data_IF_738964966877
#
_entry.id   IF_738964966877
#
_cell.length_a   1.000
_cell.length_b   1.000
_cell.length_c   1.000
_cell.angle_alpha   90.00
_cell.angle_beta   90.00
_cell.angle_gamma   90.00
#
_symmetry.space_group_name_H-M   'P 1'
#
loop_
_entity.id
_entity.type
_entity.pdbx_description
1 polymer ?
#
# COMPACT_ATOMS: atom_id res chain seq x y z
N UNK A 1 17.59 -16.05 -12.50
CA UNK A 1 18.47 -15.85 -11.22
C UNK A 1 18.50 -14.59 -10.37
N UNK A 2 17.46 -13.66 -10.92
CA UNK A 2 17.88 -12.25 -10.70
C UNK A 2 16.17 -12.41 -9.20
N UNK A 3 15.29 -12.78 -9.54
CA UNK A 3 14.19 -12.82 -8.73
C UNK A 3 14.25 -12.95 -7.26
N UNK A 4 15.26 -14.19 -6.98
CA UNK A 4 15.38 -14.72 -5.46
C UNK A 4 16.69 -13.51 -5.07
N UNK A 5 16.82 -12.85 -5.32
CA UNK A 5 18.15 -11.99 -4.92
C UNK A 5 17.23 -10.86 -4.15
N UNK A 6 16.10 -10.22 -5.14
CA UNK A 6 15.19 -8.91 -4.50
C UNK A 6 13.77 -9.27 -3.11
N UNK A 7 13.77 -11.01 -3.56
CA UNK A 7 12.48 -11.46 -2.34
C UNK A 7 13.73 -11.41 -0.80
N UNK A 8 14.44 -11.73 -0.83
CA UNK A 8 15.20 -12.53 0.24
C UNK A 8 15.86 -10.40 0.88
N UNK A 9 16.11 -9.62 0.31
CA UNK A 9 17.05 -8.45 0.59
C UNK A 9 15.50 -7.76 1.30
N UNK A 10 14.13 -8.00 0.58
CA UNK A 10 12.92 -7.33 1.22
C UNK A 10 12.22 -7.97 2.54
N UNK A 11 12.49 -9.31 2.64
CA UNK A 11 12.28 -10.42 3.49
C UNK A 11 13.32 -10.10 4.89
N UNK A 12 14.56 -9.83 4.91
CA UNK A 12 15.44 -9.25 5.70
C UNK A 12 15.10 -7.90 6.28
N UNK A 13 14.73 -7.03 5.67
CA UNK A 13 14.24 -5.61 6.37
C UNK A 13 13.00 -5.79 6.85
N UNK A 14 11.74 -6.44 6.20
CA UNK A 14 10.80 -7.07 7.12
C UNK A 14 10.86 -7.25 8.56
N UNK A 15 12.10 -8.62 8.52
CA UNK A 15 12.37 -9.18 9.48
C UNK A 15 12.98 -8.00 10.77
N UNK A 16 13.78 -7.66 9.99
CA UNK A 16 14.04 -6.39 10.76
C UNK A 16 13.07 -5.35 11.42
N UNK A 17 12.21 -4.98 10.87
CA UNK A 17 11.08 -3.78 11.03
C UNK A 17 10.34 -4.86 12.09
N UNK A 18 10.07 -6.08 12.05
CA UNK A 18 9.30 -6.91 12.84
C UNK A 18 9.75 -6.68 14.58
N UNK A 19 11.12 -7.03 14.33
CA UNK A 19 11.88 -7.00 15.76
C UNK A 19 12.34 -5.75 16.35
N UNK A 20 12.71 -4.75 15.38
CA UNK A 20 12.13 -3.23 16.47
C UNK A 20 10.74 -2.81 17.09
N UNK A 21 10.13 -4.14 16.47
CA UNK A 21 8.81 -3.63 17.27
C UNK A 21 8.36 -4.65 18.65
N UNK A 22 9.13 -5.18 18.42
CA UNK A 22 9.34 -6.38 19.16
C UNK A 22 8.42 -7.55 18.99
N UNK A 23 7.76 -7.71 17.62
CA UNK A 23 7.19 -8.77 16.98
C UNK A 23 8.34 -9.67 16.47
N UNK A 24 7.82 -11.31 16.16
CA UNK A 24 8.81 -12.02 15.46
C UNK A 24 8.38 -12.36 14.00
N UNK A 25 9.19 -12.51 12.70
CA UNK A 25 8.83 -12.23 11.33
C UNK A 25 8.56 -13.77 11.74
N UNK A 26 7.35 -14.42 10.78
CA UNK A 26 7.02 -16.00 10.41
C UNK A 26 6.13 -15.51 9.22
N UNK A 27 6.23 -16.94 9.05
CA UNK A 27 5.41 -17.29 7.75
C UNK A 27 4.13 -18.66 7.83
N UNK A 28 3.36 -19.16 7.32
CA UNK A 28 2.58 -20.00 7.44
C UNK A 28 2.69 -21.41 6.69
N UNK A 29 4.49 -21.80 6.35
CA UNK A 29 4.96 -22.92 6.52
C UNK A 29 5.25 -23.46 7.36
N UNK A 30 5.63 -22.09 8.49
CA UNK A 30 6.22 -23.15 9.88
C UNK A 30 4.73 -23.50 10.72
N UNK A 31 5.25 -24.28 11.53
CA UNK A 31 4.53 -25.10 12.34
C UNK A 31 3.83 -23.90 13.31
N UNK A 32 2.23 -24.39 13.13
CA UNK A 32 0.98 -23.23 13.46
C UNK A 32 0.10 -24.20 13.82
N UNK A 33 -0.81 -23.49 14.53
CA UNK A 33 -2.70 -24.20 14.46
C UNK A 33 -3.27 -23.81 13.49
N UNK A 34 -3.99 -25.56 13.54
CA UNK A 34 -4.81 -25.55 12.04
C UNK A 34 -6.53 -25.39 12.79
N UNK A 35 -7.07 -24.66 11.96
CA UNK A 35 -8.72 -24.85 12.40
C UNK A 35 -9.04 -25.91 11.77
N UNK A 36 -10.11 -26.64 12.33
CA UNK A 36 -11.22 -28.46 11.67
C UNK A 36 -12.08 -27.87 11.68
N UNK A 37 -12.85 -28.14 11.00
CA UNK A 37 -14.43 -27.76 10.87
C UNK A 37 -15.09 -29.01 11.36
N UNK A 38 -15.77 -28.40 12.74
CA UNK A 38 -16.65 -29.88 13.67
C UNK A 38 -18.01 -29.27 13.39
N UNK A 39 -18.68 -30.45 13.89
CA UNK A 39 -20.87 -30.62 13.86
C UNK A 39 -21.15 -28.91 14.01
N UNK A 40 -20.41 -28.69 15.72
CA UNK A 40 -20.73 -27.89 16.29
C UNK A 40 -20.18 -26.04 15.85
N UNK A 41 -19.32 -26.28 14.84
CA UNK A 41 -18.59 -25.34 14.66
C UNK A 41 -16.99 -24.98 14.17
N UNK A 42 -16.18 -24.98 14.88
CA UNK A 42 -14.55 -25.04 14.62
C UNK A 42 -13.77 -25.79 15.90
N UNK A 43 -12.67 -26.86 16.10
CA UNK A 43 -12.17 -27.01 16.50
C UNK A 43 -10.58 -26.61 16.16
N UNK A 44 -9.39 -26.41 17.04
CA UNK A 44 -8.26 -25.95 16.96
C UNK A 44 -6.97 -26.73 17.42
N UNK A 45 -6.28 -27.27 16.35
CA UNK A 45 -4.80 -28.30 16.66
C UNK A 45 -3.61 -27.61 16.60
N UNK A 46 -2.79 -28.07 17.40
CA UNK A 46 -1.27 -27.54 17.37
C UNK A 46 -0.66 -28.40 16.08
N UNK A 47 0.34 -28.30 15.97
CA UNK A 47 1.13 -29.01 14.70
C UNK A 47 1.27 -30.24 15.23
N UNK A 48 1.50 -30.83 16.26
CA UNK A 48 1.54 -32.32 16.86
C UNK A 48 0.45 -32.97 17.15
N UNK A 49 -1.34 -32.07 16.62
CA UNK A 49 -2.26 -32.92 16.67
C UNK A 49 -3.24 -32.41 17.84
N UNK A 50 -2.30 -32.28 19.03
CA UNK A 50 -3.14 -31.43 20.21
C UNK A 50 -4.22 -30.91 19.92
N UNK A 51 -5.25 -31.01 21.18
CA UNK A 51 -6.30 -30.02 20.50
C UNK A 51 -6.32 -28.45 21.40
N UNK A 52 -6.70 -27.55 21.42
CA UNK A 52 -6.26 -26.20 22.22
C UNK A 52 -7.55 -26.34 22.74
N UNK A 53 -7.07 -26.30 24.34
CA UNK A 53 -8.05 -26.12 25.36
C UNK A 53 -7.93 -25.29 25.97
N UNK A 54 -7.11 -24.48 26.11
CA UNK A 54 -6.82 -22.84 26.56
C UNK A 54 -8.12 -22.30 26.41
N UNK A 55 -8.83 -21.03 27.38
CA UNK A 55 -9.56 -20.41 27.02
C UNK A 55 -8.79 -19.18 26.73
N UNK A 56 -7.54 -18.81 27.35
CA UNK A 56 -6.82 -17.50 26.50
C UNK A 56 -6.54 -17.52 25.28
N UNK A 57 -5.85 -18.79 24.65
CA UNK A 57 -5.42 -18.95 23.57
C UNK A 57 -6.99 -19.10 22.55
N UNK A 58 -7.82 -19.54 22.72
CA UNK A 58 -9.33 -19.89 22.56
C UNK A 58 -9.94 -18.34 22.20
N UNK A 59 -9.64 -17.19 23.41
CA UNK A 59 -10.09 -16.00 23.08
C UNK A 59 -8.89 -14.96 21.90
N UNK A 60 -7.44 -15.48 22.08
CA UNK A 60 -6.52 -15.07 21.18
C UNK A 60 -6.93 -15.58 19.26
N UNK A 61 -7.30 -16.31 19.54
CA UNK A 61 -8.46 -16.56 18.02
C UNK A 61 -9.27 -16.35 17.78
N UNK A 62 -10.17 -16.01 18.56
CA UNK A 62 -11.37 -15.52 18.50
C UNK A 62 -11.26 -14.18 18.00
N UNK A 63 -10.44 -13.20 19.06
CA UNK A 63 -10.47 -12.08 18.13
C UNK A 63 -9.49 -12.16 16.82
N UNK A 64 -8.67 -12.86 16.50
CA UNK A 64 -8.12 -12.85 14.80
C UNK A 64 -9.78 -12.44 13.73
N UNK A 65 -10.70 -12.97 14.11
CA UNK A 65 -12.28 -12.78 13.15
C UNK A 65 -12.22 -13.51 11.90
N UNK A 66 -11.56 -14.67 11.94
CA UNK A 66 -11.44 -15.45 10.85
C UNK A 66 -12.57 -15.86 10.45
N UNK A 67 -12.77 -15.30 9.41
CA UNK A 67 -14.26 -15.79 8.46
C UNK A 67 -14.87 -17.01 8.53
N UNK A 68 -16.31 -17.86 8.86
CA UNK A 68 -16.13 -19.22 9.08
C UNK A 68 -15.88 -19.62 7.50
N UNK A 69 -16.26 -19.00 6.38
CA UNK A 69 -16.24 -19.63 4.99
C UNK A 69 -14.69 -19.45 4.52
N UNK A 70 -13.51 -19.54 5.42
CA UNK A 70 -12.29 -19.81 5.28
C UNK A 70 -11.98 -20.90 5.33
N UNK A 71 -10.73 -21.76 4.36
CA UNK A 71 -10.63 -23.01 4.36
C UNK A 71 -9.04 -22.82 4.63
N UNK A 72 -8.68 -23.97 4.61
CA UNK A 72 -6.76 -24.36 5.00
C UNK A 72 -6.35 -22.92 5.95
N UNK A 73 -7.43 -22.97 7.01
CA UNK A 73 -7.01 -22.07 7.62
C UNK A 73 -5.66 -22.21 8.92
N UNK A 74 -4.62 -21.70 8.72
CA UNK A 74 -3.06 -21.58 9.45
C UNK A 74 -3.04 -20.50 10.62
N UNK A 75 -3.01 -20.00 11.67
CA UNK A 75 -3.08 -19.72 12.45
C UNK A 75 -1.44 -19.47 13.37
N UNK A 76 -0.60 -18.32 13.53
CA UNK A 76 0.51 -18.34 14.47
C UNK A 76 0.19 -18.94 15.86
N UNK A 77 1.11 -19.84 16.25
CA UNK A 77 1.25 -20.01 17.61
C UNK A 77 1.87 -18.90 18.53
N UNK A 78 2.64 -18.03 18.12
CA UNK A 78 3.34 -16.99 18.96
C UNK A 78 2.50 -15.62 18.90
N UNK A 79 1.58 -15.19 19.96
CA UNK A 79 0.88 -14.01 19.58
C UNK A 79 1.75 -12.62 19.14
N UNK A 80 3.35 -13.01 19.45
CA UNK A 80 3.95 -11.79 18.90
C UNK A 80 4.37 -12.36 17.48
N UNK A 81 4.00 -12.95 16.65
CA UNK A 81 3.95 -13.40 15.44
C UNK A 81 3.68 -12.32 14.40
N UNK A 82 4.40 -11.51 13.39
CA UNK A 82 3.56 -10.28 12.35
C UNK A 82 2.87 -10.84 11.51
N UNK A 83 2.48 -12.39 11.34
CA UNK A 83 1.72 -12.76 10.82
C UNK A 83 0.51 -13.61 11.82
N UNK A 84 -0.47 -13.45 11.89
CA UNK A 84 -1.05 -14.22 12.60
C UNK A 84 -1.94 -14.98 12.29
N UNK A 85 -2.42 -14.98 11.10
CA UNK A 85 -3.24 -15.97 10.26
C UNK A 85 -3.32 -16.01 9.08
N UNK A 86 -3.31 -17.18 7.75
CA UNK A 86 -3.61 -17.39 6.67
C UNK A 86 -4.59 -18.10 6.81
N UNK A 87 -5.57 -18.03 5.19
CA UNK A 87 -6.92 -18.84 5.28
C UNK A 87 -7.45 -18.78 3.65
N UNK A 88 -7.91 -19.98 2.53
CA UNK A 88 -8.44 -19.58 1.42
C UNK A 88 -10.29 -18.72 2.14
N UNK A 89 -10.03 -17.96 0.83
CA UNK A 89 -11.81 -17.27 0.90
C UNK A 89 -12.60 -18.18 0.16
N UNK A 90 -13.82 -17.91 0.12
CA UNK A 90 -14.71 -18.99 -1.09
C UNK A 90 -14.35 -18.63 -2.51
N UNK A 91 -13.38 -17.84 -2.70
CA UNK A 91 -13.08 -17.92 -3.99
C UNK A 91 -11.11 -18.59 -4.09
N UNK A 92 -11.34 -19.30 -3.49
CA UNK A 92 -10.33 -20.02 -3.42
C UNK A 92 -8.79 -18.77 -2.89
N UNK A 93 -9.21 -17.53 -2.82
CA UNK A 93 -8.11 -16.68 -2.79
C UNK A 93 -6.97 -16.67 -0.92
N UNK A 94 -5.80 -16.67 -0.87
CA UNK A 94 -5.46 -16.76 -0.08
C UNK A 94 -5.82 -15.54 1.05
N UNK A 95 -5.78 -15.58 2.06
CA UNK A 95 -5.93 -14.09 2.69
C UNK A 95 -5.15 -14.46 4.06
N UNK A 96 -4.70 -12.87 4.91
CA UNK A 96 -3.88 -12.52 5.64
C UNK A 96 -4.10 -11.75 6.74
N UNK A 97 -3.76 -12.47 8.11
CA UNK A 97 -4.44 -11.76 9.30
C UNK A 97 -3.18 -11.12 9.84
N UNK A 98 -2.77 -9.75 9.65
CA UNK A 98 -1.33 -9.26 10.68
C UNK A 98 -1.77 -8.75 11.76
N UNK A 99 -0.57 -8.63 12.47
CA UNK A 99 -0.42 -8.56 14.14
C UNK A 99 -0.72 -6.54 13.64
N UNK A 100 -1.56 -5.99 14.82
CA UNK A 100 -2.19 -4.67 14.62
C UNK A 100 -0.61 -3.66 14.72
N UNK A 101 0.43 -4.14 15.69
CA UNK A 101 1.65 -3.20 15.60
C UNK A 101 2.43 -3.26 14.45
N UNK A 102 2.26 -4.90 13.43
CA UNK A 102 2.77 -4.65 12.13
C UNK A 102 2.24 -3.52 11.00
N UNK A 103 0.94 -3.56 11.35
CA UNK A 103 0.21 -2.87 10.35
C UNK A 103 0.90 -1.41 10.11
N UNK A 104 0.39 -0.98 12.16
CA UNK A 104 0.73 0.38 11.98
C UNK A 104 2.21 0.98 11.38
N UNK A 105 3.38 -0.30 11.91
CA UNK A 105 4.54 0.02 11.40
C UNK A 105 4.29 -0.18 10.03
N UNK A 106 3.78 -1.07 9.18
CA UNK A 106 3.92 -0.82 7.67
C UNK A 106 2.95 0.56 6.84
N UNK A 107 2.22 1.12 7.69
CA UNK A 107 1.05 2.37 7.64
C UNK A 107 2.47 3.43 7.43
N UNK A 108 3.11 3.69 8.81
CA UNK A 108 3.68 4.94 9.08
C UNK A 108 4.42 4.52 8.08
N UNK A 109 5.35 3.39 7.38
CA UNK A 109 6.95 3.30 6.58
C UNK A 109 6.16 3.55 5.31
N UNK A 110 4.98 3.55 4.45
CA UNK A 110 4.43 3.87 3.73
C UNK A 110 4.08 5.53 3.24
N UNK A 111 3.66 5.83 4.56
CA UNK A 111 3.16 6.98 4.84
C UNK A 111 4.87 8.25 4.49
N UNK A 112 5.47 8.05 5.19
CA UNK A 112 6.74 8.40 5.43
C UNK A 112 7.32 8.50 4.05
N UNK A 113 7.66 7.26 3.16
CA UNK A 113 7.51 7.11 1.77
C UNK A 113 7.47 7.91 0.67
N UNK A 114 6.08 8.23 1.23
CA UNK A 114 5.10 9.40 0.58
C UNK A 114 5.37 10.52 -0.01
N UNK A 115 6.53 11.38 1.09
CA UNK A 115 7.05 12.59 0.92
C UNK A 115 8.04 12.27 0.22
N UNK A 116 8.86 11.15 0.06
CA UNK A 116 9.77 10.72 -0.96
C UNK A 116 9.36 10.51 -2.47
N UNK A 117 8.57 10.20 -2.24
CA UNK A 117 7.48 9.89 -3.56
C UNK A 117 6.99 11.07 -4.45
N UNK A 118 6.57 11.72 -3.49
CA UNK A 118 6.17 13.59 -4.09
C UNK A 118 7.33 14.02 -4.76
N UNK A 119 8.86 14.33 -4.08
CA UNK A 119 9.68 14.60 -4.29
C UNK A 119 10.77 14.13 -5.46
N UNK A 120 9.85 13.03 -5.88
CA UNK A 120 10.47 12.14 -7.10
C UNK A 120 9.61 12.38 -8.56
N UNK A 121 8.31 12.82 -7.64
CA UNK A 121 7.92 12.72 -9.40
C UNK A 121 8.00 14.28 -10.46
N UNK A 122 9.10 15.09 -10.52
CA UNK A 122 9.32 16.45 -10.84
C UNK A 122 10.53 15.52 -11.93
N UNK A 123 11.54 14.38 -11.57
CA UNK A 123 12.52 13.55 -12.16
C UNK A 123 11.52 12.59 -13.10
N UNK A 124 11.02 11.76 -12.78
CA UNK A 124 9.57 11.61 -13.04
C UNK A 124 8.88 11.71 -14.27
N UNK A 125 8.64 12.98 -14.03
CA UNK A 125 7.63 13.73 -15.89
C UNK A 125 8.51 14.10 -15.96
N UNK A 126 9.88 14.54 -16.15
CA UNK A 126 11.06 14.71 -17.20
C UNK A 126 11.33 13.82 -17.68
N UNK A 127 11.77 12.42 -16.81
CA UNK A 127 11.66 10.92 -17.73
C UNK A 127 10.42 10.97 -18.93
N UNK A 128 9.37 10.55 -18.41
CA UNK A 128 8.04 10.89 -19.21
C UNK A 128 8.31 11.72 -20.69
N UNK A 129 8.20 13.02 -20.52
CA UNK A 129 8.61 14.21 -21.09
C UNK A 129 9.27 13.43 -22.33
N UNK A 130 10.67 12.84 -21.88
CA UNK A 130 11.57 12.55 -23.27
C UNK A 130 11.31 11.27 -23.50
N UNK A 131 10.98 10.18 -22.62
CA UNK A 131 10.34 8.76 -23.30
C UNK A 131 9.35 8.79 -24.14
N UNK A 132 8.18 9.87 -23.72
CA UNK A 132 6.96 10.25 -24.88
C UNK A 132 7.24 10.81 -26.29
N UNK A 133 8.75 11.35 -26.20
CA UNK A 133 9.14 12.07 -27.91
C UNK A 133 9.61 10.57 -28.66
N UNK A 134 10.12 9.95 -28.54
CA UNK A 134 10.33 9.15 -28.66
C UNK A 134 10.21 8.76 -30.34
N UNK A 135 10.70 8.17 -31.43
CA UNK A 135 10.08 7.58 -32.73
C UNK A 135 8.98 6.41 -32.43
N UNK A 136 8.28 6.53 -32.92
CA UNK A 136 7.40 4.89 -33.08
C UNK A 136 6.35 4.47 -31.77
N UNK A 137 6.85 3.18 -31.26
CA UNK A 137 6.25 2.79 -30.48
C UNK A 137 7.24 2.22 -29.92
N UNK A 138 8.52 2.38 -29.47
CA UNK A 138 8.96 1.55 -28.58
C UNK A 138 8.78 1.30 -26.91
N UNK A 139 9.28 0.41 -26.61
CA UNK A 139 9.15 -0.29 -25.12
C UNK A 139 8.85 0.62 -24.33
N UNK A 140 9.85 1.87 -24.37
CA UNK A 140 10.49 2.64 -23.09
C UNK A 140 8.77 3.76 -23.29
N UNK A 141 8.53 4.16 -24.19
CA UNK A 141 7.02 5.25 -25.18
C UNK A 141 5.88 4.66 -24.59
N UNK A 142 6.31 3.48 -24.83
CA UNK A 142 4.79 2.44 -24.34
C UNK A 142 4.41 2.60 -22.27
N UNK A 143 5.53 2.38 -21.98
CA UNK A 143 5.27 2.31 -20.72
C UNK A 143 5.68 3.74 -19.97
N UNK A 144 5.90 4.72 -20.97
CA UNK A 144 5.72 6.12 -20.62
C UNK A 144 4.43 6.77 -20.37
N UNK A 145 3.30 6.19 -21.57
CA UNK A 145 2.41 6.11 -22.00
C UNK A 145 1.26 5.67 -20.51
N UNK A 146 1.79 4.49 -19.97
CA UNK A 146 0.97 3.98 -19.04
C UNK A 146 1.44 4.44 -17.65
N UNK A 147 2.40 5.11 -17.33
CA UNK A 147 2.72 5.91 -16.32
C UNK A 147 2.15 6.94 -16.39
N UNK A 148 2.29 7.54 -17.48
CA UNK A 148 1.55 8.87 -17.35
C UNK A 148 0.06 8.66 -17.00
N UNK A 149 -0.60 7.76 -17.88
CA UNK A 149 -2.01 7.39 -17.08
C UNK A 149 -2.25 7.46 -16.00
N UNK A 150 -1.28 6.49 -14.86
CA UNK A 150 -0.81 6.21 -13.47
C UNK A 150 -0.80 7.59 -12.85
N UNK A 151 -0.59 8.51 -13.48
CA UNK A 151 0.12 9.78 -12.78
C UNK A 151 -1.29 10.28 -12.70
N UNK A 152 -2.29 10.52 -14.16
CA UNK A 152 -3.22 11.01 -14.22
C UNK A 152 -4.39 10.75 -13.63
N UNK A 153 -5.18 9.53 -13.74
CA UNK A 153 -5.80 8.88 -12.93
C UNK A 153 -5.90 8.23 -11.92
N UNK A 154 -4.87 7.70 -11.61
CA UNK A 154 -4.30 6.91 -10.12
C UNK A 154 -5.40 5.24 -10.62
N UNK A 155 -5.43 4.88 -11.33
CA UNK A 155 -6.11 3.72 -12.07
C UNK A 155 -4.77 2.53 -12.04
N UNK A 156 -5.36 1.32 -11.48
CA UNK A 156 -4.55 0.15 -10.85
C UNK A 156 -3.61 -0.38 -12.17
N UNK A 157 -2.28 -0.79 -12.00
CA UNK A 157 -1.35 -0.76 -12.77
C UNK A 157 -2.16 -2.15 -13.76
N UNK A 158 -3.20 -3.28 -12.86
CA UNK A 158 -2.90 -4.36 -13.47
C UNK A 158 -2.39 -5.75 -13.45
N UNK A 159 -2.76 -6.89 -13.41
CA UNK A 159 -2.21 -7.97 -13.72
C UNK A 159 -2.65 -9.03 -14.07
N UNK A 160 -1.81 -10.02 -14.94
CA UNK A 160 -2.38 -10.80 -16.15
C UNK A 160 -3.58 -11.99 -15.18
N UNK A 161 -3.15 -12.44 -14.25
CA UNK A 161 -3.62 -13.49 -13.69
C UNK A 161 -4.53 -12.96 -13.39
N UNK A 162 -4.80 -11.98 -12.44
CA UNK A 162 -6.36 -11.45 -12.24
C UNK A 162 -7.20 -11.06 -13.62
N UNK A 163 -6.83 -10.82 -14.65
CA UNK A 163 -7.64 -10.56 -15.55
C UNK A 163 -8.03 -11.47 -16.46
N UNK A 164 -7.44 -12.72 -15.88
CA UNK A 164 -7.86 -13.89 -17.12
C UNK A 164 -8.59 -14.76 -15.93
N UNK A 165 -8.40 -14.88 -14.42
CA UNK A 165 -9.10 -15.60 -13.65
C UNK A 165 -10.49 -14.92 -12.81
N UNK A 166 -10.63 -13.38 -12.51
CA UNK A 166 -11.84 -12.53 -12.27
C UNK A 166 -12.32 -11.76 -13.15
N UNK A 167 -11.80 -11.94 -14.30
CA UNK A 167 -12.18 -10.86 -15.80
C UNK A 167 -11.92 -9.35 -15.04
N UNK A 168 -10.80 -9.17 -13.97
CA UNK A 168 -10.57 -7.54 -13.78
C UNK A 168 -9.42 -6.98 -14.25
N UNK A 169 -9.27 -5.83 -14.79
CA UNK A 169 -8.73 -5.26 -15.32
C UNK A 169 -7.94 -4.03 -14.59
N UNK A 170 -6.67 -3.33 -15.30
CA UNK A 170 -6.34 -2.51 -14.85
C UNK A 170 -4.86 -1.94 -15.53
N UNK A 171 -4.63 -0.82 -15.89
CA UNK A 171 -3.63 -0.42 -16.71
C UNK A 171 -3.04 -1.54 -17.95
N UNK A 172 -2.31 -2.23 -17.14
CA UNK A 172 -1.26 -3.17 -18.36
C UNK A 172 -2.05 -3.88 -18.82
N UNK A 173 -3.22 -4.18 -18.70
CA UNK A 173 -4.38 -5.66 -18.91
C UNK A 173 -5.80 -5.21 -19.84
N UNK A 174 -5.72 -3.70 -19.83
CA UNK A 174 -6.72 -3.45 -20.76
C UNK A 174 -6.56 -3.84 -21.80
N UNK A 175 -7.94 -4.11 -22.45
CA UNK A 175 -8.38 -4.57 -23.98
C UNK A 175 -8.82 -3.51 -24.87
N UNK A 176 -8.36 -3.26 -26.25
CA UNK A 176 -9.15 -2.03 -27.21
C UNK A 176 -10.49 -1.65 -27.08
N UNK A 177 -11.29 -2.45 -26.79
CA UNK A 177 -12.41 -2.36 -26.69
C UNK A 177 -13.11 -1.42 -24.86
N UNK A 178 -12.12 -1.78 -24.39
CA UNK A 178 -12.03 -0.61 -23.13
C UNK A 178 -11.45 0.83 -23.24
N UNK A 179 -11.15 1.50 -24.60
CA UNK A 179 -10.93 2.21 -25.04
C UNK A 179 -11.83 2.70 -25.96
N UNK A 180 -12.32 3.75 -25.47
CA UNK A 180 -13.59 4.63 -26.26
C UNK A 180 -12.88 6.45 -26.90
N UNK A 181 -12.82 6.83 -28.32
CA UNK A 181 -12.25 8.01 -28.18
C UNK A 181 -13.43 8.84 -28.44
N UNK A 182 -13.91 9.85 -27.56
CA UNK A 182 -14.88 10.66 -28.08
C UNK A 182 -14.54 11.74 -28.68
N UNK A 183 -15.32 12.57 -29.93
CA UNK A 183 -15.11 13.47 -30.68
C UNK A 183 -14.20 14.83 -30.26
N UNK A 184 -14.32 15.06 -29.46
CA UNK A 184 -13.31 16.30 -28.32
C UNK A 184 -12.44 15.98 -28.14
N UNK A 185 -11.54 15.04 -28.62
CA UNK A 185 -9.94 14.84 -28.33
C UNK A 185 -9.98 14.21 -26.98
N UNK A 186 -10.77 13.94 -26.20
CA UNK A 186 -11.05 13.08 -24.76
C UNK A 186 -10.93 11.29 -24.76
N UNK A 187 -11.05 10.67 -24.49
CA UNK A 187 -10.39 9.26 -23.58
C UNK A 187 -11.27 8.84 -22.99
N UNK A 188 -12.34 7.81 -22.86
CA UNK A 188 -12.53 7.20 -21.89
C UNK A 188 -12.48 5.71 -21.93
N UNK A 189 -12.15 5.18 -20.43
CA UNK A 189 -11.30 3.78 -20.82
C UNK A 189 -12.73 3.32 -19.59
N UNK A 190 -13.25 2.32 -19.85
CA UNK A 190 -14.13 1.85 -19.34
C UNK A 190 -14.00 0.30 -19.13
N UNK A 191 -13.60 -0.65 -17.91
CA UNK A 191 -13.87 -1.65 -17.71
C UNK A 191 -14.25 -1.87 -16.30
N UNK A 192 -14.18 -3.40 -16.21
CA UNK A 192 -14.47 -4.17 -15.12
C UNK A 192 -12.94 -4.19 -13.83
N UNK A 193 -12.99 -3.46 -12.96
CA UNK A 193 -11.80 -3.38 -12.22
C UNK A 193 -11.80 -4.29 -10.71
N UNK A 194 -10.89 -4.54 -10.54
CA UNK A 194 -10.46 -5.02 -8.83
C UNK A 194 -12.20 -5.32 -7.96
N UNK A 195 -12.38 -6.39 -7.65
CA UNK A 195 -13.61 -6.50 -6.96
C UNK A 195 -14.84 -6.68 -7.80
N UNK A 196 -14.70 -6.19 -8.91
CA UNK A 196 -16.00 -6.31 -10.27
C UNK A 196 -16.53 -5.15 -9.90
N UNK A 197 -15.91 -4.25 -9.67
CA UNK A 197 -16.07 -2.66 -9.55
C UNK A 197 -16.29 -1.98 -10.88
N UNK A 198 -17.14 -1.38 -11.53
CA UNK A 198 -17.19 -0.78 -12.79
C UNK A 198 -16.53 0.58 -12.60
N UNK A 199 -15.59 0.48 -13.65
CA UNK A 199 -14.14 1.79 -14.09
C UNK A 199 -14.98 2.69 -15.15
N UNK A 200 -15.23 3.88 -14.96
CA UNK A 200 -15.12 4.58 -15.91
C UNK A 200 -13.99 6.29 -15.84
N UNK A 201 -13.50 6.28 -16.71
CA UNK A 201 -12.30 6.87 -16.26
C UNK A 201 -11.79 8.19 -17.28
N UNK A 202 -12.05 9.02 -17.40
CA UNK A 202 -11.81 10.25 -18.48
C UNK A 202 -10.69 10.65 -17.82
N UNK A 203 -9.77 10.64 -19.95
CA UNK A 203 -8.60 11.28 -20.07
C UNK A 203 -8.66 12.29 -20.60
N UNK A 204 -8.37 13.68 -20.19
CA UNK A 204 -8.32 14.67 -21.14
C UNK A 204 -7.24 15.27 -21.50
N UNK A 205 -5.70 14.43 -21.20
CA UNK A 205 -4.54 15.27 -21.93
C UNK A 205 -4.44 14.67 -23.27
N UNK A 206 -4.37 15.46 -23.89
CA UNK A 206 -4.55 15.26 -25.19
C UNK A 206 -3.55 14.81 -25.94
N UNK A 207 -2.03 15.17 -25.93
CA UNK A 207 -0.62 14.22 -26.08
C UNK A 207 -0.83 12.71 -25.80
N UNK A 208 -1.95 12.11 -24.22
CA UNK A 208 -1.69 10.57 -23.64
C UNK A 208 -2.84 10.40 -24.43
N UNK A 209 -4.13 10.99 -25.00
CA UNK A 209 -4.83 10.37 -25.61
C UNK A 209 -4.60 10.24 -27.09
N UNK A 210 -3.31 11.02 -27.82
CA UNK A 210 -3.29 10.28 -29.45
C UNK A 210 -2.67 9.51 -29.15
N UNK A 211 -1.23 9.48 -28.11
CA UNK A 211 -0.58 8.19 -27.50
C UNK A 211 -1.24 6.89 -27.70
N UNK A 212 -2.29 7.14 -26.46
CA UNK A 212 -3.27 5.96 -26.35
C UNK A 212 -4.21 5.63 -27.38
N UNK A 213 -4.09 6.36 -29.11
CA UNK A 213 -4.81 6.00 -30.07
C UNK A 213 -3.96 5.36 -30.67
N UNK A 214 -2.31 5.56 -31.43
CA UNK A 214 -1.31 4.50 -31.53
C UNK A 214 -1.50 3.61 -30.97
N UNK A 215 -1.43 3.13 -29.74
CA UNK A 215 -1.29 1.61 -29.15
C UNK A 215 -2.42 1.01 -29.37
N UNK A 216 -3.59 1.56 -29.55
CA UNK A 216 -4.80 1.07 -29.88
C UNK A 216 -4.76 0.70 -31.47
N UNK A 217 -4.37 1.06 -32.22
CA UNK A 217 -4.37 1.17 -33.68
C UNK A 217 -3.06 -0.52 -33.74
N UNK A 218 -2.25 -0.50 -33.21
CA UNK A 218 -1.54 -1.97 -33.02
C UNK A 218 -2.67 -3.18 -33.45
N UNK A 219 -2.19 -3.92 -34.15
CA UNK A 219 -2.65 -5.11 -34.29
C UNK A 219 -3.38 -5.79 -32.97
N UNK A 220 -3.78 -7.00 -32.46
CA UNK A 220 -4.21 -7.70 -31.47
C UNK A 220 -5.12 -7.23 -30.27
N UNK A 221 -5.45 -7.67 -29.42
CA UNK A 221 -6.46 -7.28 -28.23
C UNK A 221 -6.21 -6.37 -27.55
N UNK A 222 -5.04 -6.60 -26.66
CA UNK A 222 -4.35 -5.70 -25.85
C UNK A 222 -4.00 -4.36 -26.57
N UNK A 223 -4.47 -3.31 -24.92
CA UNK A 223 -4.34 -1.69 -25.17
C UNK A 223 -2.64 -1.67 -25.82
N UNK A 224 -2.23 -2.04 -24.44
CA UNK A 224 -0.74 -1.74 -24.53
C UNK A 224 0.21 -2.65 -24.69
N UNK A 225 1.15 -2.51 -25.74
CA UNK A 225 2.12 -3.59 -26.37
C UNK A 225 2.88 -2.55 -27.34
N UNK A 226 4.19 -2.73 -27.30
CA UNK A 226 5.45 -2.43 -27.90
C UNK A 226 5.83 -3.19 -29.15
N UNK A 227 6.61 -2.89 -29.86
CA UNK A 227 7.24 -3.11 -30.63
C UNK A 227 8.67 -3.61 -30.50
N UNK A 228 9.25 -4.86 -30.26
CA UNK A 228 10.74 -5.73 -29.99
C UNK A 228 11.65 -5.42 -30.95
N UNK A 229 12.90 -5.17 -30.76
CA UNK A 229 13.67 -5.46 -31.62
C UNK A 229 13.75 -6.18 -32.65
N UNK A 230 12.97 -7.22 -32.64
CA UNK A 230 12.66 -8.73 -33.16
C UNK A 230 11.54 -8.47 -34.17
N UNK A 231 10.88 -7.43 -33.77
CA UNK A 231 9.79 -6.96 -34.96
C UNK A 231 8.66 -7.20 -34.19
N UNK A 232 8.41 -7.93 -33.25
CA UNK A 232 7.43 -9.29 -32.63
C UNK A 232 6.87 -7.46 -31.44
N UNK A 233 5.48 -8.13 -31.52
CA UNK A 233 4.64 -7.31 -30.11
C UNK A 233 4.84 -7.85 -29.13
N UNK A 234 5.27 -7.06 -27.71
CA UNK A 234 5.40 -7.96 -26.95
C UNK A 234 3.97 -7.13 -25.76
N UNK A 235 3.05 -7.72 -24.90
CA UNK A 235 2.32 -6.81 -24.15
C UNK A 235 2.85 -6.44 -22.56
N UNK A 236 2.92 -5.11 -22.71
CA UNK A 236 3.74 -4.54 -21.41
C UNK A 236 2.64 -5.02 -20.05
N UNK A 237 3.52 -5.43 -19.10
CA UNK A 237 2.97 -5.76 -17.56
C UNK A 237 3.42 -5.00 -16.25
N UNK A 238 3.23 -5.64 -15.63
CA UNK A 238 2.83 -4.57 -13.99
C UNK A 238 4.66 -4.92 -13.37
N UNK A 239 5.25 -5.69 -13.66
CA UNK A 239 6.45 -5.69 -13.67
C UNK A 239 7.60 -4.56 -14.27
N UNK A 240 7.39 -4.44 -15.68
CA UNK A 240 7.99 -3.58 -16.60
C UNK A 240 7.44 -2.04 -16.11
N UNK A 241 6.37 -2.14 -15.64
CA UNK A 241 5.72 -0.61 -15.05
C UNK A 241 6.48 -0.45 -13.96
N UNK A 242 6.48 -1.05 -13.16
CA UNK A 242 7.43 -0.74 -11.44
C UNK A 242 8.86 -0.53 -12.01
N UNK A 243 9.87 -1.66 -12.87
CA UNK A 243 10.76 -1.25 -12.99
C UNK A 243 11.21 0.16 -13.54
N UNK A 244 10.04 0.49 -14.99
CA UNK A 244 10.91 1.88 -15.22
C UNK A 244 10.86 2.68 -14.20
N UNK A 245 9.18 2.36 -13.35
CA UNK A 245 9.28 3.22 -11.95
C UNK A 245 10.59 3.77 -11.09
N UNK A 246 11.33 2.62 -11.17
CA UNK A 246 12.64 2.25 -10.00
C UNK A 246 13.98 2.99 -10.74
N UNK A 247 13.72 3.06 -11.90
CA UNK A 247 14.91 3.72 -13.01
C UNK A 247 14.44 4.98 -13.02
N UNK A 248 13.24 5.45 -13.49
CA UNK A 248 13.13 6.91 -13.82
C UNK A 248 12.98 7.68 -12.46
N UNK A 249 12.64 6.90 -11.17
CA UNK A 249 12.64 7.62 -9.98
C UNK A 249 13.60 7.58 -8.84
N UNK A 250 14.27 6.93 -9.32
CA UNK A 250 16.27 6.22 -8.53
C UNK A 250 15.48 5.70 -7.09
N UNK A 251 14.31 5.40 -6.69
CA UNK A 251 14.31 4.49 -5.61
C UNK A 251 12.94 3.39 -5.67
N UNK A 252 13.09 2.12 -5.45
CA UNK A 252 11.83 1.35 -5.83
C UNK A 252 10.23 1.20 -5.39
N UNK A 253 10.10 2.75 -5.80
CA UNK A 253 8.63 3.28 -5.90
C UNK A 253 7.62 2.33 -6.68
N UNK A 254 6.58 2.15 -6.57
CA UNK A 254 5.46 1.09 -7.44
C UNK A 254 4.28 1.57 -7.46
N UNK A 255 3.57 1.53 -9.03
CA UNK A 255 2.37 1.66 -9.37
C UNK A 255 1.46 1.95 -8.27
N UNK A 256 1.26 1.36 -7.24
CA UNK A 256 0.38 1.68 -5.81
C UNK A 256 1.11 2.79 -5.38
N UNK A 257 2.26 3.37 -5.53
CA UNK A 257 2.31 4.60 -4.90
C UNK A 257 1.56 6.05 -5.04
N UNK A 258 0.89 5.95 -6.43
CA UNK A 258 0.47 6.97 -7.20
C UNK A 258 -1.02 7.06 -6.73
N UNK A 259 -1.35 5.83 -6.01
CA UNK A 259 -2.76 5.72 -5.37
C UNK A 259 -2.85 6.16 -4.14
N UNK A 260 -1.53 6.30 -3.42
CA UNK A 260 -1.76 6.96 -2.18
C UNK A 260 -1.10 8.06 -2.25
N UNK A 261 -0.82 7.93 -3.10
CA UNK A 261 -0.09 10.18 -3.67
C UNK A 261 -1.20 10.83 -3.54
N UNK A 262 -2.41 10.15 -4.72
CA UNK A 262 -3.32 10.68 -5.10
C UNK A 262 -4.67 10.70 -4.13
N UNK A 263 -4.84 9.92 -3.44
CA UNK A 263 -5.81 9.83 -2.68
C UNK A 263 -5.31 10.73 -1.10
N UNK A 264 -4.35 10.64 -1.21
CA UNK A 264 -3.85 11.61 0.38
C UNK A 264 -3.50 13.63 -0.12
N UNK A 265 -3.33 13.59 -1.43
CA UNK A 265 -3.28 14.76 -2.09
C UNK A 265 -4.97 15.28 -1.98
N UNK A 266 -5.71 13.96 -3.06
CA UNK A 266 -7.58 14.93 -2.73
C UNK A 266 -7.73 14.96 -1.67
N UNK A 267 -7.52 14.01 -0.56
CA UNK A 267 -8.06 14.31 1.31
C UNK A 267 -7.19 15.83 1.59
N UNK A 268 -6.18 16.07 1.55
CA UNK A 268 -5.49 17.37 1.36
C UNK A 268 -6.47 18.60 0.96
N UNK A 269 -6.72 18.74 -0.50
CA UNK A 269 -7.20 19.44 -1.20
C UNK A 269 -8.70 19.78 -0.39
N UNK A 270 -9.65 18.56 -0.10
CA UNK A 270 -10.88 18.37 0.17
C UNK A 270 -10.63 19.04 1.33
N UNK A 271 -10.09 18.54 2.25
CA UNK A 271 -10.31 18.99 3.78
C UNK A 271 -9.67 20.72 3.93
N UNK A 272 -8.96 21.07 3.14
CA UNK A 272 -8.18 22.65 2.81
C UNK A 272 -8.85 23.07 2.44
N UNK A 273 -10.39 23.11 1.97
CA UNK A 273 -11.39 23.47 0.91
C UNK A 273 -12.52 23.37 2.37
N UNK A 274 -12.66 22.36 3.33
CA UNK A 274 -13.80 22.54 4.29
C UNK A 274 -13.18 23.10 5.17
N UNK A 275 -14.36 24.16 6.10
CA UNK A 275 -13.67 25.07 6.64
C UNK A 275 -14.18 24.25 8.63
N UNK A 276 -13.56 24.16 9.52
CA UNK A 276 -13.94 23.63 10.72
C UNK A 276 -15.20 24.04 11.03
N UNK A 277 -15.87 23.11 11.85
CA UNK A 277 -17.38 23.43 12.25
C UNK A 277 -17.48 24.20 13.22
N UNK A 278 -18.40 25.50 13.16
CA UNK A 278 -18.55 25.99 14.34
C UNK A 278 -19.72 26.01 15.01
N UNK A 279 -20.88 25.19 16.39
CA UNK A 279 -19.09 25.42 17.33
C UNK A 279 -18.76 23.91 17.02
N UNK A 280 -17.36 24.14 17.28
CA UNK A 280 -16.20 22.72 16.82
C UNK A 280 -17.08 21.48 17.75
N UNK A 281 -18.07 20.48 17.14
CA UNK A 281 -18.27 19.57 18.13
C UNK A 281 -17.93 18.44 17.12
N UNK A 282 -17.63 16.99 17.69
CA UNK A 282 -17.04 15.41 17.52
C UNK A 282 -17.65 15.40 16.44
N UNK A 283 -18.80 15.02 16.70
CA UNK A 283 -20.02 14.67 15.78
C UNK A 283 -19.89 15.53 14.26
N UNK A 284 -20.11 16.99 14.38
CA UNK A 284 -19.89 17.53 12.81
C UNK A 284 -18.18 17.42 12.39
N UNK A 285 -17.33 17.27 13.27
CA UNK A 285 -16.25 16.78 12.65
C UNK A 285 -15.74 15.32 12.27
N UNK A 286 -16.43 14.85 12.37
CA UNK A 286 -16.41 13.31 12.30
C UNK A 286 -17.19 13.27 10.91
N UNK A 287 -18.74 13.91 10.69
CA UNK A 287 -19.04 13.78 9.96
C UNK A 287 -18.17 14.50 8.53
N UNK A 288 -17.95 15.61 8.75
CA UNK A 288 -16.74 16.11 7.48
C UNK A 288 -15.70 15.47 7.50
N UNK A 289 -15.07 14.77 7.77
CA UNK A 289 -13.69 13.73 7.31
C UNK A 289 -14.63 12.35 6.85
N UNK A 290 -15.98 11.87 7.16
CA UNK A 290 -16.47 10.94 6.43
C UNK A 290 -16.82 11.21 4.96
N UNK A 291 -17.38 12.46 5.14
CA UNK A 291 -17.59 12.79 3.72
C UNK A 291 -16.43 13.48 2.77
N UNK A 292 -15.12 13.59 3.21
CA UNK A 292 -14.13 13.70 2.67
C UNK A 292 -13.29 12.25 1.76
N UNK A 293 -14.12 11.19 2.88
CA UNK A 293 -13.62 9.75 2.57
C UNK A 293 -14.48 9.27 1.64
N UNK A 294 -15.44 9.56 1.80
CA UNK A 294 -16.54 9.15 0.79
C UNK A 294 -15.99 9.42 -0.52
N UNK A 295 -15.87 10.73 -0.40
CA UNK A 295 -15.44 11.13 -2.33
C UNK A 295 -14.15 10.64 -2.54
N UNK A 296 -13.18 10.88 -1.70
CA UNK A 296 -11.59 10.08 -2.07
C UNK A 296 -11.58 8.60 -2.77
N UNK A 297 -12.62 8.12 -2.17
CA UNK A 297 -13.00 6.68 -2.35
C UNK A 297 -13.94 6.60 -3.45
N UNK A 298 -14.75 7.08 -3.91
CA UNK A 298 -15.43 7.60 -4.92
C UNK A 298 -14.61 7.59 -5.96
N UNK A 299 -13.73 8.53 -6.33
CA UNK A 299 -12.22 8.70 -7.35
C UNK A 299 -11.91 7.68 -7.38
N UNK A 300 -11.20 6.89 -6.18
CA UNK A 300 -10.29 5.75 -6.74
C UNK A 300 -11.05 4.41 -6.62
N UNK A 301 -12.11 4.39 -6.86
CA UNK A 301 -13.09 3.49 -6.66
C UNK A 301 -12.58 2.45 -5.74
N UNK A 302 -13.01 2.22 -4.42
CA UNK A 302 -12.33 1.68 -3.23
C UNK A 302 -13.45 2.08 -2.84
N UNK A 303 -13.70 1.36 -1.50
CA UNK A 303 -14.47 1.45 -0.40
C UNK A 303 -13.92 2.58 0.87
N UNK A 304 -14.75 3.18 1.50
CA UNK A 304 -14.33 4.08 2.39
C UNK A 304 -13.15 3.93 3.49
N UNK A 305 -13.78 2.37 3.89
CA UNK A 305 -12.96 1.72 4.73
C UNK A 305 -11.30 1.91 4.20
N UNK A 306 -11.17 1.38 3.09
CA UNK A 306 -9.92 1.12 2.16
C UNK A 306 -9.40 2.23 2.07
N UNK A 307 -9.86 3.10 1.67
CA UNK A 307 -9.03 4.44 1.13
C UNK A 307 -8.48 5.54 2.96
N UNK A 308 -9.31 5.31 3.45
CA UNK A 308 -9.26 5.55 4.99
C UNK A 308 -7.66 5.11 5.49
N UNK A 309 -7.66 3.51 5.63
CA UNK A 309 -6.75 2.47 5.85
C UNK A 309 -5.25 2.64 5.20
N UNK A 310 -5.97 2.90 3.55
CA UNK A 310 -4.16 2.47 2.83
C UNK A 310 -4.33 3.81 2.03
N UNK A 311 -5.12 4.41 1.45
CA UNK A 311 -4.48 5.57 1.06
C UNK A 311 -4.36 6.94 1.36
N UNK A 312 -5.16 7.23 2.43
CA UNK A 312 -5.10 8.69 3.13
C UNK A 312 -4.44 8.79 4.15
N UNK A 313 -3.07 9.52 4.05
CA UNK A 313 -2.62 9.79 5.38
C UNK A 313 -3.20 10.16 6.61
N UNK A 314 -3.41 9.70 7.81
CA UNK A 314 -3.89 10.12 9.02
C UNK A 314 -3.42 11.49 9.27
N UNK A 315 -2.28 12.23 9.26
CA UNK A 315 -1.89 13.59 9.49
C UNK A 315 -2.60 14.67 9.03
N UNK A 316 -3.92 14.27 7.98
CA UNK A 316 -4.67 15.32 7.08
C UNK A 316 -5.43 15.46 7.91
N UNK A 317 -6.23 14.17 8.52
CA UNK A 317 -7.51 14.96 9.38
C UNK A 317 -7.44 15.18 10.72
N UNK A 318 -5.79 14.31 11.21
CA UNK A 318 -5.63 14.98 12.52
C UNK A 318 -5.09 16.88 12.42
N UNK A 319 -4.24 17.14 11.22
CA UNK A 319 -4.08 18.15 10.82
C UNK A 319 -5.23 19.87 10.69
N UNK A 320 -6.18 19.11 9.78
CA UNK A 320 -7.38 19.88 9.57
C UNK A 320 -7.75 19.92 11.04
N UNK A 321 -8.35 18.59 12.08
CA UNK A 321 -8.75 19.14 13.70
C UNK A 321 -8.46 20.53 14.66
N UNK A 322 -6.71 20.76 14.43
CA UNK A 322 -6.31 21.45 14.75
C UNK A 322 -6.35 22.51 14.13
N UNK A 323 -6.44 22.78 12.93
CA UNK A 323 -6.50 23.80 12.16
C UNK A 323 -5.02 24.03 11.09
N UNK A 324 -4.06 23.51 11.69
CA UNK A 324 -2.98 23.09 11.13
C UNK A 324 -2.50 22.99 9.62
N UNK A 325 -3.65 21.64 9.08
CA UNK A 325 -3.45 22.10 7.50
C UNK A 325 -3.91 23.57 6.46
N UNK A 326 -4.89 24.33 7.59
CA UNK A 326 -5.57 25.13 6.61
C UNK A 326 -3.77 25.98 7.10
N UNK A 327 -3.25 26.20 7.94
CA UNK A 327 -2.43 27.44 8.16
C UNK A 327 -1.61 26.93 7.07
N UNK A 328 -0.95 26.28 7.22
CA UNK A 328 -0.08 25.20 6.11
C UNK A 328 -0.46 25.79 4.64
N UNK A 329 -1.59 24.90 4.30
CA UNK A 329 -1.75 24.85 3.16
C UNK A 329 -2.40 26.03 2.47
N UNK A 330 -3.40 26.64 3.20
CA UNK A 330 -4.43 27.77 3.11
C UNK A 330 -5.20 27.61 1.88
N UNK A 331 -5.51 28.52 0.83
CA UNK A 331 -6.73 28.06 -0.40
C UNK A 331 -5.55 27.29 -1.58
N UNK A 332 -6.10 26.58 -1.56
CA UNK A 332 -5.67 25.78 -3.26
C UNK A 332 -6.69 25.71 -4.00
N UNK A 333 -5.67 26.71 -5.53
CA UNK A 333 -6.64 27.04 -6.52
C UNK A 333 -6.95 25.79 -7.13
N UNK A 334 -8.05 25.70 -7.70
CA UNK A 334 -8.81 24.32 -8.50
C UNK A 334 -7.61 24.03 -10.05
N UNK A 335 -7.46 25.22 -10.65
CA UNK A 335 -6.60 25.08 -11.84
C UNK A 335 -4.59 24.69 -11.56
N UNK A 336 -4.66 24.53 -9.99
CA UNK A 336 -2.91 24.69 -9.76
C UNK A 336 -2.85 22.92 -9.68
N UNK A 337 -2.76 22.17 -9.85
CA UNK A 337 -2.51 20.76 -9.46
C UNK A 337 -1.01 20.66 -9.08
N UNK A 338 0.17 21.36 -9.28
CA UNK A 338 1.28 21.56 -9.08
C UNK A 338 1.76 21.89 -8.03
N UNK A 339 0.91 23.18 -7.75
CA UNK A 339 0.43 24.17 -6.49
C UNK A 339 0.05 23.40 -5.50
N UNK A 340 -0.82 22.30 -5.57
CA UNK A 340 -1.53 21.81 -4.54
C UNK A 340 -0.43 20.34 -4.27
N UNK A 341 0.32 20.05 -5.09
CA UNK A 341 0.95 19.20 -4.76
C UNK A 341 2.41 19.59 -3.99
N UNK A 342 3.13 20.54 -4.18
CA UNK A 342 4.00 21.70 -3.23
C UNK A 342 3.10 22.15 -1.94
N UNK A 343 2.23 22.51 -1.88
CA UNK A 343 1.39 22.61 -0.52
C UNK A 343 1.13 21.15 0.14
N UNK A 344 0.89 20.25 -0.26
CA UNK A 344 0.74 18.77 0.38
C UNK A 344 2.25 18.39 0.36
N UNK A 345 3.07 18.64 0.32
CA UNK A 345 4.16 18.21 0.40
C UNK A 345 4.70 19.08 1.95
N UNK A 346 4.53 20.59 1.50
CA UNK A 346 4.97 21.05 2.94
C UNK A 346 4.22 21.08 3.77
N UNK A 347 3.15 20.29 3.86
CA UNK A 347 2.06 20.04 5.20
C UNK A 347 2.61 18.39 5.59
N UNK A 348 2.78 17.81 4.47
CA UNK A 348 3.39 16.17 5.24
C UNK A 348 4.66 16.66 6.01
N UNK A 349 5.28 16.92 5.18
CA UNK A 349 7.07 17.35 6.31
C UNK A 349 6.34 18.00 7.25
N UNK A 350 5.83 19.34 7.79
CA UNK A 350 5.25 19.84 8.28
C UNK A 350 4.82 18.79 9.94
N UNK A 351 3.60 17.86 9.33
CA UNK A 351 3.58 16.77 10.03
C UNK A 351 4.34 16.10 10.37
N UNK A 352 5.54 15.55 10.14
CA UNK A 352 6.29 14.80 10.26
C UNK A 352 7.32 15.26 11.40
N UNK A 353 7.95 16.37 11.31
CA UNK A 353 8.80 17.41 11.95
C UNK A 353 7.81 17.32 13.54
N UNK A 354 6.79 17.57 13.42
CA UNK A 354 5.88 17.84 14.64
C UNK A 354 5.54 16.36 15.23
N UNK A 355 5.48 15.61 14.57
CA UNK A 355 5.02 14.20 15.25
C UNK A 355 6.62 13.47 15.86
N UNK A 356 7.84 13.88 15.39
CA UNK A 356 9.53 13.64 15.66
C UNK A 356 9.15 15.07 16.95
N UNK A 357 8.72 15.64 17.15
CA UNK A 357 9.22 16.92 18.43
C UNK A 357 8.43 15.55 20.03
N UNK A 358 7.01 15.47 19.42
CA UNK A 358 6.42 14.81 20.61
C UNK A 358 6.82 13.48 20.90
N UNK A 359 7.57 12.83 20.04
CA UNK A 359 8.49 11.31 20.38
C UNK A 359 9.90 11.69 21.11
N UNK A 360 10.54 12.41 20.56
CA UNK A 360 11.85 13.08 21.23
C UNK A 360 11.36 13.78 23.23
N UNK A 361 10.38 14.62 23.18
CA UNK A 361 9.68 14.60 24.41
C UNK A 361 9.61 13.65 25.07
N UNK A 362 8.67 12.63 24.72
CA UNK A 362 8.85 11.42 25.58
C UNK A 362 9.88 10.69 25.78
N UNK A 363 11.28 10.58 25.36
CA UNK A 363 12.22 9.38 25.47
C UNK A 363 12.72 10.49 26.88
N UNK A 364 13.09 11.49 26.54
CA UNK A 364 13.49 12.69 27.64
C UNK A 364 12.78 12.38 29.02
N UNK A 365 11.44 12.61 28.72
CA UNK A 365 10.83 12.48 30.08
C UNK A 365 10.78 11.57 30.73
N UNK A 366 11.03 9.84 29.95
CA UNK A 366 10.77 8.95 30.30
C UNK A 366 12.50 8.80 31.40
N UNK A 367 13.24 9.02 30.19
CA UNK A 367 14.76 9.33 31.21
C UNK A 367 14.97 9.87 32.11
N UNK A 368 14.17 11.18 32.37
CA UNK A 368 14.43 11.58 33.91
C UNK A 368 13.47 11.23 34.56
N UNK A 369 12.82 10.53 34.57
CA UNK A 369 12.12 9.84 35.62
C UNK A 369 12.72 8.55 36.00
N UNK A 370 12.93 7.85 35.05
CA UNK A 370 13.79 6.81 35.86
C UNK A 370 15.84 6.90 36.76
N UNK A 371 15.65 8.47 36.58
CA UNK A 371 17.29 8.91 36.86
C UNK A 371 17.04 9.36 38.79
N UNK A 372 15.42 9.32 38.74
CA UNK A 372 15.20 9.79 40.22
C UNK A 372 15.18 8.41 41.17
N UNK A 373 15.30 7.14 39.86
CA UNK A 373 14.66 5.72 41.22
C UNK A 373 15.62 4.91 41.71
N UNK A 374 17.50 5.33 41.68
CA UNK A 374 18.49 4.52 42.08
C UNK A 374 19.05 5.32 43.03
N UNK A 375 18.84 5.60 44.36
CA UNK A 375 20.06 5.65 45.46
C UNK A 375 19.24 4.97 46.29
N UNK A 376 19.76 3.69 46.55
CA UNK A 376 19.61 2.74 47.64
C UNK A 376 19.84 1.46 47.47
N UNK A 377 21.15 0.79 47.78
CA UNK A 377 21.50 -0.56 47.94
C UNK A 377 22.54 -1.05 47.43
N UNK A 378 23.48 -1.32 47.63
CA UNK A 378 25.10 -1.88 47.36
C UNK A 378 24.42 -3.10 47.68
N UNK A 379 24.87 -4.16 47.40
CA UNK A 379 25.62 -5.40 47.70
C UNK A 379 26.00 -6.46 46.44
N UNK A 380 27.20 -6.74 46.69
CA UNK A 380 28.11 -7.96 45.16
C UNK A 380 27.54 -8.97 45.45
N UNK A 381 27.85 -9.53 44.55
CA UNK A 381 28.08 -10.90 44.59
C UNK A 381 28.03 -12.04 42.90
N UNK A 382 29.16 -12.17 42.56
CA UNK A 382 30.01 -13.80 41.80
C UNK A 382 29.21 -13.37 40.47
N UNK A 383 29.99 -12.92 39.66
CA UNK A 383 30.22 -13.51 37.84
C UNK A 383 30.41 -15.12 38.46
N UNK A 384 29.79 -15.55 36.75
CA UNK A 384 30.45 -16.91 36.08
C UNK A 384 29.63 -17.45 35.05
N UNK A 385 30.50 -17.91 33.73
CA UNK A 385 30.56 -17.96 32.18
C UNK A 385 29.32 -17.97 31.10
N UNK A 386 29.60 -18.02 30.11
CA UNK A 386 29.48 -17.89 28.82
C UNK A 386 29.38 -20.05 28.64
N UNK A 387 28.12 -19.88 27.74
CA UNK A 387 27.99 -21.00 27.14
C UNK A 387 27.77 -20.55 25.41
N UNK A 388 28.22 -20.93 24.97
CA UNK A 388 28.23 -20.46 23.27
C UNK A 388 27.14 -21.50 22.84
N UNK A 389 26.24 -21.00 22.19
CA UNK A 389 24.95 -21.97 21.34
C UNK A 389 25.66 -21.12 19.80
N UNK A 390 25.79 -22.59 19.23
CA UNK A 390 25.95 -22.31 17.86
C UNK A 390 24.71 -22.04 16.94
N UNK A 391 24.51 -20.84 15.80
CA UNK A 391 23.84 -20.52 15.04
C UNK A 391 23.31 -22.16 14.21
N UNK A 392 22.17 -22.25 14.00
CA UNK A 392 21.39 -23.26 12.93
C UNK A 392 21.27 -22.46 11.30
N UNK A 393 22.01 -23.66 10.77
CA UNK A 393 22.10 -23.52 9.28
C UNK A 393 20.49 -22.44 8.39
N UNK A 394 20.43 -21.63 7.73
CA UNK A 394 19.87 -21.27 7.34
C UNK A 394 18.90 -22.41 6.07
N UNK A 395 17.87 -22.58 6.42
CA UNK A 395 16.59 -23.05 5.84
C UNK A 395 15.88 -21.75 4.36
N UNK A 396 15.88 -22.84 3.32
CA UNK A 396 15.21 -21.62 2.03
C UNK A 396 13.94 -21.25 2.64
N UNK A 397 13.27 -20.10 1.93
CA UNK A 397 12.08 -19.79 2.33
C UNK A 397 11.52 -19.16 0.98
N UNK A 398 10.28 -19.42 0.85
CA UNK A 398 9.36 -19.01 -0.38
C UNK A 398 9.13 -17.81 -0.64
N UNK A 399 8.58 -17.25 -1.57
CA UNK A 399 8.58 -15.50 -1.67
C UNK A 399 7.27 -15.17 -1.23
N UNK A 400 7.75 -13.97 -0.37
CA UNK A 400 6.40 -13.06 -0.04
C UNK A 400 4.88 -12.98 -1.00
N UNK A 401 4.11 -13.29 -0.99
CA UNK A 401 3.35 -12.66 -1.98
C UNK A 401 2.87 -11.25 -1.37
N UNK A 402 2.53 -10.45 -2.48
CA UNK A 402 2.02 -9.06 -2.57
C UNK A 402 0.84 -9.27 -1.61
N UNK A 403 1.05 -8.13 -0.72
CA UNK A 403 -0.03 -7.61 0.45
C UNK A 403 -1.11 -7.63 -0.25
N UNK A 404 -2.27 -8.07 -0.50
CA UNK A 404 -3.78 -7.22 -0.71
C UNK A 404 -4.53 -7.21 0.42
N UNK A 405 -4.48 -6.05 0.62
CA UNK A 405 -6.00 -4.99 1.32
C UNK A 405 -7.13 -5.68 0.95
N UNK A 406 -7.29 -6.59 1.66
CA UNK A 406 -8.96 -7.11 1.57
C UNK A 406 -9.86 -6.08 1.65
#
# INVERSE_FOLDING_TARGET
>A
MTDTVRDEGNDVAAAEMAAAAGLVYVNDSMAGIRRVRTVDGFAYRRANGKAITSPAELARIARLAIPPAYEDVWICSDARGHLQATGHDARGRKQYRYHPEWRRLRDGAKFKRMIDFGNALPRLRRRLRDDLALKGLPREKVLAVVVGLLDATHVRVGNAAYARDNRSYGLTTLRNRHARFIRDGRLLLQFRGKGGAEHEVRVDDRRLVRLVRRCHQLPGQRLFQYVGDDGVRHPVDSEQVNAYLEDAMGAAFTAKDFRTWGGTLHAITLMAATPLPAPAGEAAMKACIVAAIRQVAADLRNTPAVCRSSYINPAVFDGWRTGRLHQVVGAIPAAAPRKAERLALAFLRDAERGARKETGVNVRGQAGANAHATHGGRRALHASPLAAARAPRAGTYPPVASIQAG
#
